data_IF_169917142715
#
_entry.id   IF_169917142715
#
_cell.length_a   1.000
_cell.length_b   1.000
_cell.length_c   1.000
_cell.angle_alpha   90.00
_cell.angle_beta   90.00
_cell.angle_gamma   90.00
#
_symmetry.space_group_name_H-M   'P 1'
#
loop_
_entity.id
_entity.type
_entity.pdbx_description
1 polymer ?
#
# COMPACT_ATOMS: atom_id res chain seq x y z
N UNK A 1 -57.32 -67.25 45.98
CA UNK A 1 -57.64 -65.28 46.29
C UNK A 1 -56.99 -63.86 46.36
N UNK A 2 -57.22 -63.00 46.04
CA UNK A 2 -56.56 -61.31 46.44
C UNK A 2 -55.71 -61.62 45.78
N UNK A 3 -55.13 -61.15 44.49
CA UNK A 3 -54.47 -59.89 44.91
C UNK A 3 -52.79 -59.21 44.97
N UNK A 4 -51.90 -59.45 44.11
CA UNK A 4 -50.94 -58.24 44.02
C UNK A 4 -50.66 -57.40 42.57
N UNK A 5 -50.25 -56.43 42.59
CA UNK A 5 -50.38 -55.62 40.91
C UNK A 5 -48.98 -55.28 40.64
N UNK A 6 -49.14 -55.26 39.30
CA UNK A 6 -47.97 -54.95 38.74
C UNK A 6 -46.97 -53.52 39.10
N UNK A 7 -45.66 -53.73 38.94
CA UNK A 7 -44.96 -52.49 38.59
C UNK A 7 -43.67 -52.76 37.29
N UNK A 8 -43.92 -52.24 36.03
CA UNK A 8 -42.87 -52.82 35.08
C UNK A 8 -41.68 -51.78 35.27
N UNK A 9 -40.70 -52.51 34.76
CA UNK A 9 -39.51 -51.26 34.49
C UNK A 9 -38.90 -51.29 32.83
N UNK A 10 -38.95 -50.49 32.76
CA UNK A 10 -38.70 -50.03 31.14
C UNK A 10 -37.02 -50.00 30.96
N UNK A 11 -36.36 -50.44 29.90
CA UNK A 11 -34.81 -50.70 29.98
C UNK A 11 -34.45 -49.20 30.03
N UNK A 12 -33.24 -49.01 30.40
CA UNK A 12 -32.14 -47.85 30.19
C UNK A 12 -31.34 -47.98 29.38
N UNK A 13 -31.72 -47.22 28.06
CA UNK A 13 -30.61 -47.23 26.98
C UNK A 13 -29.00 -46.98 27.23
N UNK A 14 -28.09 -47.90 26.45
CA UNK A 14 -26.70 -47.10 26.29
C UNK A 14 -26.36 -45.99 25.81
N UNK A 15 -26.23 -44.81 26.75
CA UNK A 15 -25.88 -43.29 26.61
C UNK A 15 -24.32 -43.42 25.50
N UNK A 16 -24.85 -43.31 23.81
CA UNK A 16 -23.92 -42.23 23.01
C UNK A 16 -22.91 -40.96 23.38
N UNK A 17 -21.61 -41.38 23.60
CA UNK A 17 -20.88 -40.05 23.80
C UNK A 17 -20.80 -39.52 22.52
N UNK A 18 -21.65 -38.79 22.33
CA UNK A 18 -21.60 -37.51 21.44
C UNK A 18 -20.30 -37.16 21.49
N UNK A 19 -18.98 -37.13 20.65
CA UNK A 19 -17.91 -36.91 20.66
C UNK A 19 -18.27 -35.38 20.09
N UNK A 20 -17.95 -34.25 20.97
CA UNK A 20 -18.07 -33.08 20.94
C UNK A 20 -16.84 -32.83 19.49
N UNK A 21 -17.45 -32.53 18.46
CA UNK A 21 -16.43 -32.84 17.19
C UNK A 21 -15.77 -31.29 17.64
N UNK A 22 -14.13 -31.43 17.31
CA UNK A 22 -13.47 -30.06 17.65
C UNK A 22 -12.90 -29.37 15.87
N UNK A 23 -14.29 -29.00 16.00
CA UNK A 23 -14.50 -28.23 14.71
C UNK A 23 -12.86 -26.93 14.65
N UNK A 24 -12.69 -27.18 13.63
CA UNK A 24 -11.13 -25.66 13.90
C UNK A 24 -11.37 -24.68 14.18
N UNK A 25 -10.39 -24.14 15.34
CA UNK A 25 -10.39 -23.01 15.75
C UNK A 25 -10.44 -21.71 15.17
N UNK A 26 -11.73 -20.87 14.63
CA UNK A 26 -12.28 -20.18 13.58
C UNK A 26 -11.44 -18.51 13.92
N UNK A 27 -11.18 -18.72 15.13
CA UNK A 27 -10.41 -17.28 15.68
C UNK A 27 -8.71 -17.18 15.08
N UNK A 28 -8.24 -18.51 14.44
CA UNK A 28 -7.01 -18.45 14.11
C UNK A 28 -6.90 -19.10 12.49
N UNK A 29 -8.23 -19.16 12.15
CA UNK A 29 -8.36 -19.55 10.44
C UNK A 29 -8.12 -17.50 9.86
N UNK A 30 -7.85 -17.48 8.76
CA UNK A 30 -7.79 -16.38 7.80
C UNK A 30 -8.88 -16.76 6.38
N UNK A 31 -9.31 -16.20 6.80
CA UNK A 31 -10.78 -16.48 5.85
C UNK A 31 -10.37 -15.72 4.22
N UNK A 32 -10.35 -17.08 3.20
CA UNK A 32 -10.11 -16.30 1.83
C UNK A 32 -11.31 -16.56 1.06
N UNK A 33 -11.76 -15.38 -0.05
CA UNK A 33 -12.50 -15.66 -1.00
C UNK A 33 -12.54 -16.65 -1.25
N UNK A 34 -13.47 -17.29 -2.12
CA UNK A 34 -13.40 -18.98 -2.83
C UNK A 34 -13.31 -17.57 -4.24
N UNK A 35 -12.44 -18.21 -5.34
CA UNK A 35 -12.12 -17.27 -6.78
C UNK A 35 -13.09 -17.63 -7.83
N UNK A 36 -13.74 -19.29 -7.86
CA UNK A 36 -15.14 -19.77 -8.48
C UNK A 36 -15.93 -19.50 -8.24
N UNK A 37 -16.58 -18.71 -7.53
CA UNK A 37 -17.85 -18.43 -6.95
C UNK A 37 -18.14 -16.91 -7.36
N UNK A 38 -19.61 -16.95 -8.32
CA UNK A 38 -19.90 -15.26 -8.78
C UNK A 38 -20.31 -14.66 -7.52
N UNK A 39 -19.85 -13.87 -6.82
CA UNK A 39 -20.44 -13.44 -5.43
C UNK A 39 -21.60 -12.42 -5.57
N UNK A 40 -21.68 -11.87 -6.64
CA UNK A 40 -23.06 -11.38 -7.40
C UNK A 40 -24.29 -11.80 -7.16
N UNK A 41 -24.67 -13.65 -7.79
CA UNK A 41 -25.47 -14.77 -7.41
C UNK A 41 -25.69 -15.21 -6.22
N UNK A 42 -24.80 -14.36 -5.31
CA UNK A 42 -25.27 -15.30 -3.38
C UNK A 42 -26.24 -14.40 -3.05
N UNK A 43 -27.09 -14.64 -1.89
CA UNK A 43 -28.00 -14.51 -1.45
C UNK A 43 -27.49 -13.51 -0.02
N UNK A 44 -26.34 -13.28 -0.42
CA UNK A 44 -26.30 -12.29 0.63
C UNK A 44 -26.82 -11.01 1.55
N UNK A 45 -27.23 -11.07 2.71
CA UNK A 45 -27.33 -10.03 3.26
C UNK A 45 -26.49 -8.68 3.31
N UNK A 46 -27.10 -7.95 4.07
CA UNK A 46 -26.04 -6.55 3.72
C UNK A 46 -24.67 -6.12 5.05
N UNK A 47 -25.23 -7.43 6.22
CA UNK A 47 -23.87 -7.34 7.24
C UNK A 47 -23.02 -8.68 5.91
N UNK A 48 -23.17 -9.72 5.76
CA UNK A 48 -22.35 -10.22 4.91
C UNK A 48 -21.90 -9.38 3.80
N UNK A 49 -22.42 -8.91 2.77
CA UNK A 49 -21.89 -8.14 2.03
C UNK A 49 -20.36 -7.28 2.48
N UNK A 50 -20.91 -6.55 3.76
CA UNK A 50 -19.88 -5.77 4.04
C UNK A 50 -18.93 -6.23 4.60
N UNK A 51 -19.55 -7.47 5.53
CA UNK A 51 -18.33 -8.06 5.86
C UNK A 51 -17.19 -8.61 5.25
N UNK A 52 -17.88 -9.20 3.97
CA UNK A 52 -17.27 -9.67 2.58
C UNK A 52 -16.27 -8.63 2.21
N UNK A 53 -16.83 -7.56 1.99
CA UNK A 53 -16.10 -6.14 1.47
C UNK A 53 -14.57 -6.05 2.62
N UNK A 54 -14.53 -6.26 3.54
CA UNK A 54 -13.17 -6.11 4.58
C UNK A 54 -12.40 -7.09 4.23
N UNK A 55 -13.17 -7.96 4.04
CA UNK A 55 -11.69 -9.27 3.76
C UNK A 55 -10.69 -9.30 2.68
N UNK A 56 -9.37 -9.48 3.20
CA UNK A 56 -7.98 -9.16 2.47
C UNK A 56 -7.52 -10.46 2.09
N UNK A 57 -8.26 -11.50 2.43
CA UNK A 57 -7.33 -13.10 2.56
C UNK A 57 -6.21 -13.22 3.59
N UNK A 58 -6.09 -11.86 4.35
CA UNK A 58 -4.58 -11.66 5.46
C UNK A 58 -5.00 -11.56 6.70
N UNK A 59 -6.46 -11.26 6.87
CA UNK A 59 -6.97 -11.02 8.16
C UNK A 59 -7.29 -12.31 8.78
N UNK A 60 -6.68 -12.49 10.24
CA UNK A 60 -7.01 -13.72 10.22
C UNK A 60 -9.02 -13.72 11.52
N UNK A 61 -9.10 -14.32 11.54
CA UNK A 61 -10.85 -14.22 12.22
C UNK A 61 -11.13 -13.52 13.53
N UNK A 62 -10.30 -13.92 14.45
CA UNK A 62 -10.30 -13.15 15.97
C UNK A 62 -9.54 -11.65 15.71
N UNK A 63 -9.16 -11.39 14.52
CA UNK A 63 -8.33 -9.99 14.60
C UNK A 63 -9.36 -8.49 13.36
N UNK A 64 -10.79 -9.42 12.87
CA UNK A 64 -11.80 -8.79 11.84
C UNK A 64 -12.59 -8.11 12.86
N UNK A 65 -13.18 -8.24 13.94
CA UNK A 65 -13.84 -7.44 14.84
C UNK A 65 -13.36 -5.93 14.87
N UNK A 66 -11.71 -5.45 14.85
CA UNK A 66 -11.49 -4.48 14.66
C UNK A 66 -11.46 -3.89 13.40
N UNK A 67 -11.84 -4.19 12.53
CA UNK A 67 -12.43 -4.03 11.37
C UNK A 67 -13.49 -3.20 10.68
N UNK A 68 -14.56 -4.71 11.46
CA UNK A 68 -15.97 -4.10 11.01
C UNK A 68 -16.45 -3.92 12.06
N UNK A 69 -16.04 -3.84 13.56
CA UNK A 69 -17.14 -3.21 14.95
C UNK A 69 -18.45 -4.27 15.04
N UNK A 70 -17.96 -5.12 14.79
CA UNK A 70 -19.15 -6.04 14.84
C UNK A 70 -18.72 -7.18 16.00
N UNK A 71 -19.11 -7.53 17.26
CA UNK A 71 -18.88 -8.08 18.20
C UNK A 71 -18.62 -9.94 17.41
N UNK A 72 -17.49 -11.00 18.25
CA UNK A 72 -17.26 -11.45 17.88
C UNK A 72 -17.84 -12.93 17.24
N UNK A 73 -18.69 -13.18 18.25
CA UNK A 73 -19.76 -14.36 17.66
C UNK A 73 -20.73 -13.88 16.87
N UNK A 74 -20.80 -13.17 16.53
CA UNK A 74 -22.09 -12.49 15.32
C UNK A 74 -21.08 -12.69 14.19
N UNK A 75 -19.83 -12.40 14.09
CA UNK A 75 -19.18 -12.45 13.39
C UNK A 75 -18.25 -13.78 12.46
N UNK A 76 -18.16 -14.84 13.64
CA UNK A 76 -18.47 -16.16 13.59
C UNK A 76 -19.50 -16.65 12.69
N UNK A 77 -20.96 -16.30 13.40
CA UNK A 77 -21.76 -16.63 12.84
C UNK A 77 -21.81 -16.59 11.12
N UNK A 78 -21.58 -14.65 10.57
CA UNK A 78 -21.55 -14.84 9.25
C UNK A 78 -20.74 -15.21 8.36
N UNK A 79 -19.17 -15.74 9.07
CA UNK A 79 -18.27 -16.11 8.59
C UNK A 79 -18.94 -17.74 8.09
N UNK A 80 -19.20 -18.24 8.99
CA UNK A 80 -19.66 -19.88 8.97
C UNK A 80 -20.99 -19.99 7.86
N UNK A 81 -21.95 -18.86 7.90
CA UNK A 81 -22.51 -18.60 6.67
C UNK A 81 -22.39 -18.56 5.59
N UNK A 82 -20.86 -17.40 5.02
CA UNK A 82 -20.86 -17.46 4.14
C UNK A 82 -19.19 -18.82 3.32
N UNK A 83 -19.13 -19.30 4.91
CA UNK A 83 -18.52 -21.13 4.29
C UNK A 83 -19.80 -21.90 3.43
N UNK A 84 -20.50 -22.01 4.18
CA UNK A 84 -22.05 -22.78 4.04
C UNK A 84 -22.55 -22.14 2.39
N UNK A 85 -22.45 -20.93 2.01
CA UNK A 85 -22.72 -20.49 0.89
C UNK A 85 -21.65 -20.65 0.05
N UNK A 86 -20.42 -21.02 0.10
CA UNK A 86 -19.55 -21.51 -0.66
C UNK A 86 -18.87 -19.86 -0.99
N UNK A 87 -18.61 -18.99 -0.36
CA UNK A 87 -18.49 -17.35 -0.88
C UNK A 87 -16.84 -17.51 -0.19
N UNK A 88 -16.83 -18.48 0.81
CA UNK A 88 -15.14 -18.37 1.65
C UNK A 88 -14.44 -19.79 1.27
N UNK A 89 -13.45 -20.14 0.88
CA UNK A 89 -12.75 -20.81 1.12
C UNK A 89 -12.82 -21.99 2.30
N UNK A 90 -13.10 -22.76 3.13
CA UNK A 90 -13.08 -23.47 4.42
C UNK A 90 -12.11 -23.72 4.45
N UNK A 91 -11.60 -23.51 6.10
CA UNK A 91 -10.95 -23.06 7.18
C UNK A 91 -9.70 -24.72 7.14
N UNK A 92 -8.73 -25.10 5.84
CA UNK A 92 -8.08 -26.10 5.63
C UNK A 92 -7.15 -25.74 6.49
N UNK A 93 -6.90 -26.83 7.54
CA UNK A 93 -5.33 -26.63 7.91
C UNK A 93 -4.18 -26.44 7.80
N UNK A 94 -3.55 -25.35 8.17
CA UNK A 94 -2.02 -25.56 7.51
C UNK A 94 -1.29 -26.42 8.16
N UNK A 95 -0.75 -27.25 7.60
CA UNK A 95 -0.30 -28.46 8.58
C UNK A 95 1.14 -27.49 9.50
N UNK A 96 0.86 -28.35 10.67
CA UNK A 96 1.70 -27.55 11.84
C UNK A 96 2.99 -27.57 11.28
N UNK A 97 3.67 -26.19 11.00
CA UNK A 97 5.19 -26.30 11.07
C UNK A 97 6.00 -26.57 12.09
N UNK A 98 6.71 -28.31 11.70
CA UNK A 98 7.27 -28.46 12.80
C UNK A 98 8.48 -27.93 12.98
N UNK A 99 8.89 -27.21 13.92
CA UNK A 99 9.71 -26.21 14.33
C UNK A 99 10.86 -28.16 14.17
N UNK A 100 11.86 -27.84 13.76
CA UNK A 100 13.06 -28.56 13.64
C UNK A 100 14.03 -27.38 14.18
N UNK A 101 14.25 -27.87 15.54
CA UNK A 101 15.17 -27.33 16.25
C UNK A 101 16.96 -27.98 15.76
N UNK A 102 17.32 -26.76 14.91
CA UNK A 102 19.04 -27.40 14.95
C UNK A 102 19.73 -27.55 16.27
N UNK A 103 19.71 -28.54 16.33
CA UNK A 103 20.93 -29.04 17.58
C UNK A 103 22.45 -29.20 17.10
N UNK A 104 23.35 -28.20 16.30
CA UNK A 104 25.01 -28.62 15.91
C UNK A 104 26.16 -28.77 17.07
N UNK A 105 26.89 -29.82 17.00
CA UNK A 105 27.89 -29.54 17.11
C UNK A 105 28.59 -30.71 17.03
N UNK A 106 30.40 -31.23 16.47
CA UNK A 106 30.83 -32.50 16.72
C UNK A 106 31.60 -33.02 14.90
N UNK A 107 31.98 -32.05 14.54
CA UNK A 107 33.17 -31.96 13.58
C UNK A 107 33.81 -33.54 13.56
N UNK A 108 34.12 -33.85 12.07
CA UNK A 108 35.24 -34.62 11.58
C UNK A 108 35.36 -34.90 10.08
N UNK A 109 36.61 -34.59 9.82
CA UNK A 109 37.59 -34.61 8.35
C UNK A 109 38.03 -35.47 7.72
N UNK A 110 38.42 -35.26 6.42
CA UNK A 110 39.13 -35.53 5.13
C UNK A 110 37.79 -36.54 4.09
N UNK A 111 38.42 -36.16 3.11
CA UNK A 111 39.40 -36.02 2.26
C UNK A 111 39.08 -36.11 0.49
N UNK A 112 39.97 -35.27 -0.43
CA UNK A 112 40.29 -35.48 -1.76
C UNK A 112 39.54 -34.60 -2.69
N UNK A 113 39.70 -34.09 -3.79
CA UNK A 113 40.95 -34.02 -4.71
C UNK A 113 40.12 -34.95 -5.89
N UNK A 114 40.43 -34.08 -6.92
CA UNK A 114 40.06 -34.24 -8.81
C UNK A 114 38.59 -33.98 -8.86
N UNK A 115 38.57 -33.47 -9.95
CA UNK A 115 39.66 -32.70 -11.36
C UNK A 115 38.87 -32.21 -11.88
N UNK A 116 39.29 -31.40 -12.87
CA UNK A 116 38.84 -30.56 -14.38
C UNK A 116 39.00 -31.04 -15.69
N UNK A 117 37.95 -30.86 -16.23
CA UNK A 117 38.53 -29.76 -17.50
C UNK A 117 37.76 -29.08 -18.48
N UNK A 118 38.69 -28.25 -19.06
CA UNK A 118 37.65 -27.33 -19.45
C UNK A 118 37.98 -28.08 -20.77
N UNK A 119 37.46 -27.91 -22.24
CA UNK A 119 38.39 -27.25 -23.40
C UNK A 119 37.76 -26.03 -24.41
N UNK A 120 38.22 -25.20 -25.08
CA UNK A 120 37.95 -24.77 -26.17
C UNK A 120 36.78 -24.56 -26.98
N UNK A 121 36.95 -22.97 -27.33
CA UNK A 121 37.15 -22.19 -28.04
C UNK A 121 38.05 -22.13 -29.58
N UNK A 122 37.15 -21.68 -30.39
CA UNK A 122 37.71 -20.76 -31.89
C UNK A 122 36.40 -19.52 -32.22
N UNK A 123 37.00 -18.38 -32.68
CA UNK A 123 38.07 -18.34 -33.60
C UNK A 123 37.34 -17.67 -35.00
N UNK A 124 37.09 -16.49 -34.79
CA UNK A 124 37.41 -15.10 -36.12
C UNK A 124 37.25 -15.51 -37.15
N UNK A 125 36.76 -15.05 -38.26
CA UNK A 125 37.54 -13.67 -38.52
C UNK A 125 36.72 -12.31 -39.20
N UNK A 126 37.68 -10.83 -39.07
CA UNK A 126 37.18 -9.80 -39.43
C UNK A 126 36.48 -9.43 -41.32
N UNK A 127 36.56 -8.31 -41.01
CA UNK A 127 36.16 -7.45 -42.59
C UNK A 127 36.35 -5.77 -42.23
N UNK A 128 37.02 -4.86 -42.60
CA UNK A 128 37.77 -3.89 -41.98
C UNK A 128 37.87 -2.48 -42.86
N UNK A 129 37.07 -1.72 -42.77
CA UNK A 129 37.35 -0.16 -43.18
C UNK A 129 36.59 1.23 -42.39
N UNK A 130 37.22 2.40 -42.53
CA UNK A 130 38.24 3.45 -42.94
C UNK A 130 37.35 4.04 -43.84
N UNK A 131 37.73 5.56 -43.81
CA UNK A 131 38.43 6.28 -42.84
C UNK A 131 37.60 7.72 -42.40
N UNK A 132 37.90 8.82 -43.39
CA UNK A 132 38.47 10.20 -42.49
C UNK A 132 37.66 11.90 -43.13
N UNK A 133 37.95 12.66 -43.15
CA UNK A 133 37.90 13.94 -43.03
C UNK A 133 36.43 14.50 -42.23
N UNK A 134 36.60 16.06 -42.05
CA UNK A 134 37.43 17.24 -41.90
C UNK A 134 37.14 17.82 -40.32
N UNK A 135 37.52 18.02 -39.49
CA UNK A 135 38.81 19.72 -39.30
C UNK A 135 38.01 21.03 -39.71
N UNK A 136 38.15 22.19 -38.74
CA UNK A 136 37.59 23.08 -38.48
C UNK A 136 38.60 23.82 -36.67
N UNK A 137 38.83 25.36 -37.05
CA UNK A 137 39.53 25.53 -35.87
C UNK A 137 39.56 27.22 -35.91
N UNK A 138 39.03 27.61 -34.77
CA UNK A 138 40.22 29.16 -34.85
C UNK A 138 39.60 29.29 -32.69
N UNK A 139 40.90 29.48 -32.08
CA UNK A 139 41.38 31.10 -31.44
C UNK A 139 40.46 31.71 -31.16
N UNK A 140 40.87 32.24 -29.54
CA UNK A 140 42.21 33.06 -29.15
C UNK A 140 41.21 34.20 -28.42
N UNK A 141 41.46 34.58 -27.47
CA UNK A 141 43.29 35.08 -26.97
C UNK A 141 43.24 34.98 -25.13
N UNK A 142 44.32 35.31 -24.90
CA UNK A 142 44.90 35.73 -23.65
C UNK A 142 44.56 37.13 -23.06
N UNK A 143 44.56 37.55 -21.36
CA UNK A 143 45.25 38.30 -20.80
C UNK A 143 44.79 37.99 -19.16
N UNK A 144 47.00 38.26 -18.50
CA UNK A 144 46.83 38.66 -17.24
C UNK A 144 47.97 39.60 -17.54
N UNK A 145 48.43 40.48 -16.07
CA UNK A 145 48.60 40.10 -14.61
C UNK A 145 47.62 41.25 -13.88
N UNK A 146 48.00 41.87 -12.69
CA UNK A 146 48.58 41.57 -11.56
C UNK A 146 48.40 42.19 -10.33
N UNK A 147 49.33 42.24 -9.44
CA UNK A 147 49.34 42.92 -8.12
C UNK A 147 48.63 42.70 -6.58
N UNK A 148 49.03 41.94 -5.45
CA UNK A 148 49.86 41.99 -4.81
C UNK A 148 49.65 43.19 -3.47
N UNK A 149 49.31 42.78 -2.31
CA UNK A 149 49.42 42.65 -0.94
C UNK A 149 50.77 43.92 -0.32
N UNK A 150 50.55 43.92 0.95
CA UNK A 150 50.04 42.93 2.07
C UNK A 150 49.74 44.40 2.83
N UNK A 151 50.02 44.04 4.32
CA UNK A 151 49.28 45.02 5.61
C UNK A 151 49.57 45.09 6.86
N UNK A 152 48.05 45.85 7.44
CA UNK A 152 48.15 46.12 8.87
C UNK A 152 46.90 46.17 9.32
N UNK A 153 46.48 45.82 10.69
CA UNK A 153 47.35 45.61 12.14
C UNK A 153 47.16 46.95 12.76
N UNK A 154 46.18 46.81 13.96
CA UNK A 154 46.12 47.67 15.18
C UNK A 154 45.07 47.03 16.03
N UNK A 155 44.61 47.75 17.52
CA UNK A 155 43.88 46.87 18.43
C UNK A 155 42.64 47.15 18.94
N UNK A 156 41.90 46.57 20.07
CA UNK A 156 40.91 46.91 20.53
C UNK A 156 41.17 48.60 21.12
N UNK A 157 39.32 48.85 21.23
CA UNK A 157 39.50 47.99 22.91
C UNK A 157 38.05 47.82 23.37
N UNK A 158 37.60 47.50 24.58
CA UNK A 158 36.65 47.14 25.07
C UNK A 158 35.14 48.02 25.12
N UNK A 159 34.27 47.56 25.38
CA UNK A 159 32.81 47.75 25.14
C UNK A 159 32.01 46.72 26.07
N UNK A 160 31.22 47.70 27.57
CA UNK A 160 30.71 46.70 27.89
C UNK A 160 28.82 46.26 27.87
N UNK A 161 28.03 45.66 27.43
CA UNK A 161 26.92 45.66 26.74
C UNK A 161 26.39 44.39 27.28
N UNK A 162 25.23 44.27 28.39
CA UNK A 162 24.53 43.52 29.15
C UNK A 162 23.20 42.37 28.03
N UNK A 163 22.97 41.21 28.34
CA UNK A 163 21.35 40.93 28.23
C UNK A 163 21.26 41.17 26.63
N UNK A 164 21.23 40.10 25.87
CA UNK A 164 20.61 39.57 24.83
C UNK A 164 20.04 38.44 25.17
N UNK A 165 18.25 38.35 24.78
CA UNK A 165 17.23 37.35 25.13
C UNK A 165 17.71 35.98 24.26
N UNK A 166 17.02 34.99 24.97
CA UNK A 166 17.21 33.13 24.29
C UNK A 166 16.95 33.98 23.10
N UNK A 167 17.39 33.36 22.25
CA UNK A 167 17.12 33.16 20.61
C UNK A 167 15.62 32.01 20.63
N UNK A 168 14.61 32.41 20.22
CA UNK A 168 13.61 31.44 19.70
C UNK A 168 14.49 29.99 18.91
N UNK A 169 13.48 28.69 19.30
CA UNK A 169 13.95 27.44 18.63
C UNK A 169 14.07 27.55 17.39
N UNK A 170 15.07 28.10 16.57
CA UNK A 170 14.85 27.56 14.96
C UNK A 170 14.32 25.96 14.74
N UNK A 171 12.67 25.44 15.20
CA UNK A 171 11.86 24.80 14.46
C UNK A 171 12.39 24.56 13.60
N UNK A 172 12.54 23.35 12.99
CA UNK A 172 13.00 22.82 11.85
C UNK A 172 11.95 23.71 10.56
N UNK A 173 12.29 24.04 9.38
CA UNK A 173 11.19 23.99 8.09
C UNK A 173 11.16 22.23 7.98
N UNK A 174 10.65 21.62 8.29
CA UNK A 174 10.23 20.18 7.79
C UNK A 174 9.47 20.42 6.34
N UNK A 175 10.13 20.06 5.16
CA UNK A 175 10.08 20.46 4.12
C UNK A 175 8.25 19.55 3.62
N UNK A 176 7.52 20.97 3.89
CA UNK A 176 5.90 20.17 3.45
C UNK A 176 5.70 20.52 2.05
N UNK A 177 6.64 19.63 1.11
CA UNK A 177 6.90 19.63 -0.19
C UNK A 177 5.89 18.33 -0.76
N UNK A 178 4.40 18.49 -0.68
CA UNK A 178 3.09 17.65 -1.58
C UNK A 178 2.37 18.92 -1.29
N UNK A 179 1.89 20.04 -1.85
CA UNK A 179 0.36 20.65 -1.70
C UNK A 179 0.87 21.58 -2.79
N UNK A 180 -0.34 22.22 -3.80
CA UNK A 180 -0.57 23.15 -4.30
C UNK A 180 0.95 23.99 -5.37
N UNK A 181 1.38 22.85 -6.06
CA UNK A 181 1.29 23.85 -7.71
C UNK A 181 -0.04 23.82 -8.22
N UNK A 182 0.09 25.26 -8.73
CA UNK A 182 -1.78 25.40 -9.40
C UNK A 182 -2.10 24.04 -10.60
N UNK A 183 -3.08 23.49 -10.33
CA UNK A 183 -3.15 21.99 -11.54
C UNK A 183 -3.88 22.81 -12.27
N UNK A 184 -3.29 22.57 -14.03
CA UNK A 184 -4.16 22.73 -15.26
C UNK A 184 -5.05 21.48 -15.24
N UNK A 185 -6.19 21.48 -14.25
CA UNK A 185 -7.15 20.69 -14.71
C UNK A 185 -7.87 22.08 -15.75
N UNK A 186 -8.18 21.12 -16.85
CA UNK A 186 -9.29 21.75 -17.90
C UNK A 186 -10.66 21.89 -17.31
N UNK A 187 -11.09 23.23 -17.27
CA UNK A 187 -12.46 23.47 -17.09
C UNK A 187 -13.71 22.69 -17.35
N UNK A 188 -14.32 22.13 -16.40
CA UNK A 188 -15.53 21.57 -16.93
C UNK A 188 -16.29 21.81 -18.08
N UNK A 189 -16.53 23.10 -18.30
CA UNK A 189 -17.36 23.53 -19.96
C UNK A 189 -16.49 22.97 -20.84
N UNK A 190 -15.15 23.24 -20.56
CA UNK A 190 -14.11 22.95 -21.97
C UNK A 190 -14.29 21.49 -22.14
N UNK A 191 -14.38 20.68 -21.28
CA UNK A 191 -14.08 19.20 -21.11
C UNK A 191 -15.65 18.71 -22.05
N UNK A 192 -16.57 19.18 -21.67
CA UNK A 192 -17.78 19.55 -21.86
C UNK A 192 -18.09 19.64 -23.84
N UNK A 193 -17.14 20.07 -24.28
CA UNK A 193 -16.88 20.98 -25.54
C UNK A 193 -16.53 19.93 -26.59
N UNK A 194 -15.30 19.35 -25.57
CA UNK A 194 -14.95 18.43 -26.50
C UNK A 194 -15.46 17.05 -26.54
N UNK A 195 -16.27 16.43 -25.74
CA UNK A 195 -17.01 15.32 -25.68
C UNK A 195 -18.08 15.50 -26.55
N UNK A 196 -18.81 16.90 -26.23
CA UNK A 196 -19.73 17.18 -27.81
C UNK A 196 -18.89 16.99 -28.77
N UNK A 197 -18.14 17.19 -29.55
CA UNK A 197 -17.60 17.36 -30.48
C UNK A 197 -17.55 15.81 -30.68
N UNK A 198 -17.00 15.20 -29.48
CA UNK A 198 -16.57 13.03 -30.56
C UNK A 198 -18.24 12.83 -30.27
N UNK A 199 -19.35 13.02 -29.31
CA UNK A 199 -20.46 12.38 -29.48
C UNK A 199 -20.87 13.29 -31.70
N UNK A 200 -21.39 14.17 -31.19
CA UNK A 200 -21.63 14.77 -32.42
C UNK A 200 -21.27 14.08 -34.06
N UNK A 201 -19.68 14.13 -33.78
CA UNK A 201 -18.86 14.29 -35.14
C UNK A 201 -18.28 13.20 -35.47
N UNK A 202 -17.25 12.51 -34.36
CA UNK A 202 -16.42 11.90 -34.41
C UNK A 202 -16.76 10.20 -34.29
N UNK A 203 -17.15 10.47 -33.46
CA UNK A 203 -17.93 8.94 -32.95
C UNK A 203 -18.82 7.92 -34.00
N UNK A 204 -19.19 8.58 -34.93
CA UNK A 204 -20.33 8.71 -36.02
C UNK A 204 -18.73 7.64 -37.35
N UNK A 205 -17.75 8.02 -37.58
CA UNK A 205 -16.88 7.89 -38.13
C UNK A 205 -15.99 6.37 -38.09
N UNK A 206 -16.06 5.36 -39.24
CA UNK A 206 -15.17 4.22 -38.88
C UNK A 206 -14.00 4.14 -38.26
N UNK A 207 -13.27 3.05 -37.41
CA UNK A 207 -12.67 2.88 -36.63
C UNK A 207 -11.17 3.66 -37.22
N UNK A 208 -11.03 2.64 -38.71
CA UNK A 208 -9.65 3.13 -39.26
C UNK A 208 -9.87 4.89 -39.79
N UNK A 209 -10.82 5.07 -40.06
CA UNK A 209 -10.98 7.03 -39.96
C UNK A 209 -10.46 7.31 -39.11
N UNK A 210 -11.31 7.04 -37.49
CA UNK A 210 -10.99 7.68 -36.30
C UNK A 210 -9.45 7.73 -36.38
N UNK A 211 -8.48 6.42 -36.30
CA UNK A 211 -7.20 6.13 -36.05
C UNK A 211 -6.06 6.79 -36.89
N UNK A 212 -6.70 7.00 -38.33
CA UNK A 212 -6.03 7.65 -39.06
C UNK A 212 -6.43 9.48 -39.31
N UNK A 213 -7.09 9.65 -38.74
CA UNK A 213 -7.47 11.35 -38.23
C UNK A 213 -6.50 11.35 -36.55
N UNK A 214 -6.57 10.48 -35.91
CA UNK A 214 -6.05 10.94 -34.81
C UNK A 214 -4.32 10.89 -34.64
N UNK A 215 -3.49 10.23 -35.56
CA UNK A 215 -2.11 10.74 -35.90
C UNK A 215 -2.17 12.04 -36.68
N UNK A 216 -2.70 12.49 -36.83
CA UNK A 216 -2.18 13.81 -38.15
C UNK A 216 -3.48 15.51 -36.73
N UNK A 217 -4.66 15.16 -36.10
CA UNK A 217 -5.46 15.66 -35.41
C UNK A 217 -5.02 16.90 -34.59
N UNK A 218 -5.21 18.32 -34.30
CA UNK A 218 -4.76 19.11 -33.65
C UNK A 218 -5.75 19.81 -32.97
N UNK A 219 -5.71 20.04 -31.63
CA UNK A 219 -7.15 20.80 -30.82
C UNK A 219 -7.86 21.75 -31.57
N UNK A 220 -9.10 21.64 -31.35
CA UNK A 220 -10.17 20.77 -30.26
C UNK A 220 -10.40 19.35 -30.50
N UNK A 221 -10.61 18.67 -31.82
CA UNK A 221 -10.14 17.40 -32.76
C UNK A 221 -9.23 16.54 -31.39
N UNK A 222 -8.62 17.18 -31.02
CA UNK A 222 -7.43 15.84 -30.64
C UNK A 222 -7.59 15.71 -28.95
N UNK A 223 -8.12 16.23 -28.56
CA UNK A 223 -8.84 16.46 -27.03
C UNK A 223 -10.45 15.71 -26.98
N UNK A 224 -10.87 15.60 -28.76
CA UNK A 224 -11.95 15.22 -28.34
C UNK A 224 -11.61 13.65 -28.86
N UNK A 225 -10.74 13.04 -29.41
CA UNK A 225 -10.35 11.76 -29.69
C UNK A 225 -9.97 11.37 -28.76
N UNK A 226 -9.39 11.88 -27.50
CA UNK A 226 -9.08 11.59 -25.74
C UNK A 226 -10.20 10.77 -25.42
N UNK A 227 -11.31 11.06 -25.72
CA UNK A 227 -13.01 10.25 -25.08
C UNK A 227 -13.08 8.72 -25.78
N UNK A 228 -12.48 8.34 -26.75
CA UNK A 228 -12.56 7.17 -27.89
C UNK A 228 -12.73 6.00 -26.91
N UNK A 229 -13.47 5.09 -26.77
CA UNK A 229 -13.54 3.61 -25.83
C UNK A 229 -12.50 2.65 -26.85
N UNK A 230 -11.98 3.07 -28.20
CA UNK A 230 -11.11 2.00 -29.07
C UNK A 230 -9.60 2.23 -28.66
N UNK A 231 -9.24 1.32 -28.33
CA UNK A 231 -8.01 1.16 -28.26
C UNK A 231 -6.56 1.90 -29.38
N UNK A 232 -7.41 1.19 -30.09
CA UNK A 232 -6.61 1.80 -31.63
C UNK A 232 -6.47 3.40 -31.83
N UNK A 233 -7.32 4.09 -31.61
CA UNK A 233 -8.12 5.36 -31.83
C UNK A 233 -6.74 5.75 -30.42
N UNK A 234 -6.94 5.55 -29.55
CA UNK A 234 -6.31 5.82 -28.17
C UNK A 234 -4.52 5.48 -28.44
N UNK A 235 -3.92 4.93 -29.05
CA UNK A 235 -3.09 4.46 -29.33
C UNK A 235 -2.35 5.32 -30.84
N UNK A 236 -2.83 5.67 -31.80
CA UNK A 236 -3.07 6.62 -33.16
C UNK A 236 -3.16 7.72 -32.53
N UNK A 237 -3.81 8.37 -31.11
CA UNK A 237 -3.84 9.26 -30.66
C UNK A 237 -1.99 10.12 -30.07
N UNK A 238 -2.21 8.76 -28.95
CA UNK A 238 -0.91 9.01 -28.34
C UNK A 238 0.61 8.88 -29.43
N UNK A 239 0.42 8.26 -30.56
CA UNK A 239 1.79 8.43 -31.29
C UNK A 239 1.60 10.29 -31.93
N UNK A 240 0.34 10.74 -32.01
CA UNK A 240 0.66 12.10 -32.74
C UNK A 240 1.65 12.90 -31.92
N UNK A 241 2.28 13.59 -32.03
CA UNK A 241 3.92 14.34 -31.78
C UNK A 241 3.21 15.63 -30.76
N UNK A 242 1.78 16.14 -31.34
CA UNK A 242 1.21 17.36 -30.22
C UNK A 242 0.40 16.48 -29.09
N UNK A 243 0.04 15.45 -28.66
CA UNK A 243 -0.31 14.68 -27.48
C UNK A 243 0.64 15.10 -26.35
N UNK A 244 0.54 16.22 -25.10
CA UNK A 244 1.04 16.44 -24.05
C UNK A 244 -0.01 16.03 -23.29
N UNK A 245 0.62 16.39 -21.42
CA UNK A 245 -0.17 15.96 -20.44
C UNK A 245 -1.68 16.30 -20.20
N UNK A 246 -2.52 17.41 -20.84
CA UNK A 246 -2.95 17.74 -20.93
C UNK A 246 -4.52 16.24 -21.41
N UNK A 247 -3.86 16.20 -22.61
CA UNK A 247 -4.60 14.37 -23.35
C UNK A 247 -3.94 13.79 -22.64
N UNK A 248 -3.15 13.27 -22.26
CA UNK A 248 -2.71 12.02 -21.41
C UNK A 248 -3.55 12.19 -20.17
N UNK A 249 -3.79 13.49 -19.11
CA UNK A 249 -5.06 12.93 -18.26
C UNK A 249 -6.26 13.53 -18.65
N UNK A 250 -7.14 13.48 -19.93
CA UNK A 250 -8.00 13.36 -20.33
C UNK A 250 -8.58 11.55 -20.56
N UNK A 251 -7.05 10.90 -21.03
CA UNK A 251 -7.02 9.55 -21.52
C UNK A 251 -7.26 8.69 -20.17
N UNK A 252 -6.51 9.24 -19.34
CA UNK A 252 -6.81 8.30 -18.06
C UNK A 252 -8.08 8.40 -16.89
N UNK A 253 -8.43 9.65 -17.04
CA UNK A 253 -9.77 10.28 -16.55
C UNK A 253 -10.34 9.47 -16.97
N UNK A 254 -10.73 9.51 -18.13
CA UNK A 254 -12.07 8.68 -18.83
C UNK A 254 -12.01 7.53 -20.08
N UNK A 255 -11.03 7.46 -20.36
CA UNK A 255 -10.93 5.88 -21.44
C UNK A 255 -11.44 4.85 -20.57
N UNK A 256 -11.95 4.18 -20.92
CA UNK A 256 -13.07 2.54 -20.51
C UNK A 256 -12.22 1.72 -20.82
N UNK A 257 -11.26 1.12 -21.94
CA UNK A 257 -10.18 0.09 -22.06
C UNK A 257 -9.36 -0.10 -21.39
N UNK A 258 -8.89 -1.48 -21.11
CA UNK A 258 -7.72 -1.69 -20.25
C UNK A 258 -6.40 -1.39 -20.70
N UNK A 259 -6.79 -1.86 -22.73
CA UNK A 259 -5.41 -1.46 -23.22
C UNK A 259 -5.07 -0.32 -23.73
N UNK A 260 -5.94 0.47 -24.19
CA UNK A 260 -5.30 2.15 -24.06
C UNK A 260 -4.55 2.45 -23.00
N UNK A 261 -5.44 1.76 -21.46
CA UNK A 261 -4.53 2.39 -20.13
C UNK A 261 -3.06 1.90 -20.14
N UNK A 262 -2.77 0.48 -20.82
CA UNK A 262 -1.34 0.25 -20.94
C UNK A 262 -0.96 0.68 -21.82
N UNK A 263 -1.61 1.36 -23.21
CA UNK A 263 -0.69 2.21 -23.91
C UNK A 263 -0.62 3.28 -23.28
N UNK A 264 -1.23 4.22 -22.70
CA UNK A 264 -1.05 5.42 -22.26
C UNK A 264 0.10 5.39 -21.18
N UNK A 265 0.50 4.47 -20.15
CA UNK A 265 1.93 4.49 -19.43
C UNK A 265 3.12 3.81 -19.77
N UNK A 266 2.63 3.30 -21.05
CA UNK A 266 4.06 2.75 -21.69
C UNK A 266 4.98 3.51 -21.75
N UNK A 267 4.25 4.95 -22.23
CA UNK A 267 5.17 6.29 -21.84
C UNK A 267 5.47 7.20 -20.50
N UNK A 268 6.95 6.59 -20.38
CA UNK A 268 7.21 7.00 -18.93
C UNK A 268 7.20 8.63 -18.41
N UNK A 269 7.17 9.37 -19.39
CA UNK A 269 6.64 10.96 -19.07
C UNK A 269 5.27 11.01 -18.77
N UNK A 270 4.27 10.14 -18.99
CA UNK A 270 2.84 10.04 -18.76
C UNK A 270 2.49 9.29 -17.27
N UNK A 271 3.65 8.12 -16.85
CA UNK A 271 3.88 7.39 -16.19
C UNK A 271 4.06 8.24 -14.69
N UNK A 272 5.00 9.52 -15.36
CA UNK A 272 6.07 9.56 -13.96
C UNK A 272 4.88 11.48 -13.65
N UNK A 273 3.77 11.95 -14.71
CA UNK A 273 3.59 12.94 -14.05
C UNK A 273 1.98 12.55 -13.00
N UNK A 274 2.00 13.43 -12.16
CA UNK A 274 1.18 12.78 -10.78
C UNK A 274 -0.28 13.65 -11.28
N UNK A 275 -0.94 14.40 -12.31
CA UNK A 275 -2.18 14.34 -12.98
C UNK A 275 -2.54 13.09 -13.27
N UNK A 276 -1.91 12.42 -14.55
CA UNK A 276 -2.38 11.02 -14.75
C UNK A 276 -2.32 9.90 -13.77
N UNK A 277 -1.35 9.75 -13.07
CA UNK A 277 -1.24 9.43 -12.10
C UNK A 277 -2.95 9.41 -10.98
N UNK A 278 -3.09 10.27 -10.81
CA UNK A 278 -4.38 10.56 -9.86
C UNK A 278 -5.26 10.28 -10.57
N UNK A 279 -5.58 10.63 -12.07
CA UNK A 279 -6.69 10.09 -12.52
C UNK A 279 -6.63 8.51 -12.92
N UNK A 280 -5.87 8.24 -13.28
CA UNK A 280 -5.44 6.16 -13.57
C UNK A 280 -6.16 5.92 -12.12
N UNK A 281 -5.76 6.08 -10.69
CA UNK A 281 -6.52 5.19 -9.76
C UNK A 281 -7.66 5.60 -9.28
N UNK A 282 -8.52 6.42 -9.97
CA UNK A 282 -9.87 6.51 -9.76
C UNK A 282 -10.35 6.16 -10.98
N UNK A 283 -10.14 5.91 -11.70
CA UNK A 283 -10.44 5.02 -13.24
C UNK A 283 -10.78 3.84 -13.15
N UNK A 284 -12.35 3.47 -12.90
CA UNK A 284 -12.56 1.79 -12.76
C UNK A 284 -12.12 0.68 -13.60
N UNK A 285 -11.37 1.07 -14.78
CA UNK A 285 -10.71 0.19 -15.87
C UNK A 285 -8.99 -0.06 -15.72
N UNK A 286 -8.86 0.67 -14.43
CA UNK A 286 -7.14 0.03 -14.43
C UNK A 286 -7.34 -1.07 -13.97
N UNK A 287 -6.34 -2.22 -14.68
CA UNK A 287 -5.73 -3.63 -14.20
C UNK A 287 -4.86 -3.36 -12.83
N UNK A 288 -5.24 -3.95 -11.84
CA UNK A 288 -4.99 -4.17 -10.75
C UNK A 288 -3.02 -4.67 -10.56
N UNK A 289 -2.75 -5.28 -12.20
CA UNK A 289 -1.57 -5.79 -12.73
C UNK A 289 -1.12 -4.31 -12.69
N UNK A 290 -1.22 -3.73 -14.25
CA UNK A 290 -1.12 -2.07 -14.31
C UNK A 290 -0.59 -1.66 -12.70
N UNK A 291 -1.55 -1.28 -12.34
CA UNK A 291 -1.59 -0.66 -10.55
C UNK A 291 -0.44 -0.87 -9.62
N UNK A 292 -0.25 -2.75 -10.04
CA UNK A 292 0.90 -3.00 -8.94
C UNK A 292 2.49 -2.26 -9.52
N UNK A 293 2.21 -2.45 -10.74
CA UNK A 293 3.41 -2.20 -11.66
C UNK A 293 3.82 -0.47 -11.60
N UNK A 294 2.73 0.52 -11.45
CA UNK A 294 3.00 1.52 -11.02
C UNK A 294 3.06 2.37 -9.47
N UNK A 295 2.90 1.33 -8.61
CA UNK A 295 2.64 1.67 -7.09
C UNK A 295 3.48 1.01 -6.40
N UNK A 296 4.15 -0.31 -6.43
CA UNK A 296 4.70 -1.34 -5.68
C UNK A 296 5.96 -0.65 -5.04
N UNK A 297 6.56 0.33 -5.69
CA UNK A 297 7.60 1.21 -5.41
C UNK A 297 7.66 2.79 -4.75
N UNK A 298 6.43 3.13 -4.68
CA UNK A 298 5.88 4.49 -3.48
C UNK A 298 5.72 3.90 -2.30
N UNK A 299 5.91 5.37 -1.82
CA UNK A 299 6.00 5.50 -0.34
C UNK A 299 4.80 4.13 0.53
N UNK A 300 5.10 4.34 1.95
CA UNK A 300 4.05 3.14 2.64
C UNK A 300 2.65 4.75 2.87
N UNK A 301 3.31 6.36 2.84
CA UNK A 301 1.73 7.35 3.22
C UNK A 301 1.11 7.47 1.81
N UNK A 302 1.74 7.11 0.98
CA UNK A 302 1.11 7.05 -0.50
C UNK A 302 -0.21 5.60 -1.09
N UNK A 303 0.42 4.96 -0.30
CA UNK A 303 -0.02 3.77 -0.45
C UNK A 303 -1.34 4.11 0.93
N UNK A 304 -1.42 4.24 1.52
CA UNK A 304 -1.91 4.61 2.62
C UNK A 304 -3.22 5.80 2.25
N UNK A 305 -2.83 6.82 1.62
CA UNK A 305 -3.68 8.29 1.17
C UNK A 305 -4.90 7.64 -0.09
N UNK A 306 -4.32 6.38 -1.01
CA UNK A 306 -5.36 5.37 -1.43
C UNK A 306 -6.28 4.86 -0.89
N UNK A 307 -6.13 4.40 0.09
CA UNK A 307 -6.88 2.95 1.17
C UNK A 307 -7.50 3.87 1.73
N UNK A 308 -7.90 5.26 1.76
CA UNK A 308 -8.31 6.54 2.54
C UNK A 308 -9.46 7.37 1.52
N UNK A 309 -8.97 7.49 0.85
CA UNK A 309 -9.54 7.99 -0.63
C UNK A 309 -10.94 7.52 -1.25
N UNK A 310 -11.93 7.99 -0.68
CA UNK A 310 -13.27 7.72 -1.42
C UNK A 310 -13.62 7.71 -2.64
N UNK A 311 -13.03 8.06 -3.69
CA UNK A 311 -13.26 8.67 -5.08
C UNK A 311 -12.47 7.31 -5.89
N UNK A 312 -11.44 6.80 -5.27
CA UNK A 312 -10.22 5.26 -5.47
C UNK A 312 -11.42 4.26 -5.85
N UNK A 313 -11.98 3.59 -6.34
CA UNK A 313 -12.28 2.46 -7.04
C UNK A 313 -11.91 1.09 -6.04
N UNK A 314 -13.22 0.71 -5.31
CA UNK A 314 -12.89 -0.38 -4.24
C UNK A 314 -12.02 -1.31 -4.57
N UNK A 315 -11.95 -1.95 -5.95
CA UNK A 315 -11.00 -2.78 -6.33
C UNK A 315 -9.65 -2.23 -6.35
N UNK A 316 -9.23 -1.13 -6.78
CA UNK A 316 -8.05 0.05 -6.41
C UNK A 316 -8.01 -0.22 -4.87
N UNK A 317 -8.60 0.23 -4.21
CA UNK A 317 -8.75 0.13 -2.65
C UNK A 317 -7.64 -1.09 -1.83
N UNK A 318 -8.93 -2.15 -2.47
CA UNK A 318 -8.68 -3.13 -2.01
C UNK A 318 -7.07 -4.13 -2.51
N UNK A 319 -6.59 -3.76 -3.88
CA UNK A 319 -4.71 -3.67 -4.28
C UNK A 319 -4.13 -3.02 -3.70
N UNK A 320 -4.70 -1.69 -3.23
CA UNK A 320 -3.89 -0.70 -2.26
C UNK A 320 -3.48 -1.11 -0.44
N UNK A 321 -4.44 -1.59 0.04
CA UNK A 321 -4.43 -1.74 1.01
C UNK A 321 -3.38 -3.81 0.40
N UNK A 322 -3.31 -4.36 -0.15
CA UNK A 322 -2.61 -5.33 -0.30
C UNK A 322 -0.82 -5.04 -0.39
N UNK A 323 -0.68 -3.73 -1.53
CA UNK A 323 0.43 -3.29 -1.61
C UNK A 323 1.19 -3.09 -0.16
N UNK A 324 -0.07 -2.17 0.63
CA UNK A 324 0.73 -1.67 2.05
C UNK A 324 0.78 -2.27 2.83
N UNK A 325 0.34 -3.61 3.13
CA UNK A 325 0.56 -4.53 3.69
C UNK A 325 1.55 -5.44 3.71
N UNK A 326 1.99 -5.54 2.39
CA UNK A 326 3.10 -6.06 1.61
C UNK A 326 4.67 -5.04 1.75
N UNK A 327 4.21 -3.94 1.78
CA UNK A 327 5.41 -2.78 1.65
C UNK A 327 5.86 -2.36 3.42
N UNK A 328 4.64 -2.66 4.05
CA UNK A 328 4.84 -2.35 5.75
C UNK A 328 5.49 -3.75 5.97
N UNK A 329 5.69 -5.01 5.97
CA UNK A 329 6.39 -6.58 6.26
C UNK A 329 7.58 -5.96 5.93
N UNK A 330 8.29 -5.29 4.48
CA UNK A 330 9.17 -5.40 3.84
C UNK A 330 10.30 -4.09 4.12
N UNK A 331 9.30 -2.82 4.26
CA UNK A 331 9.65 -1.81 4.29
C UNK A 331 11.14 -1.53 5.46
N UNK A 332 11.59 -0.14 5.23
CA UNK A 332 12.49 0.21 6.18
C UNK A 332 11.63 0.81 7.56
N UNK A 333 12.34 0.52 8.41
CA UNK A 333 11.55 0.87 9.91
C UNK A 333 10.98 2.50 10.23
N UNK A 334 12.09 3.43 9.38
CA UNK A 334 12.13 4.76 9.88
C UNK A 334 10.62 5.24 8.64
N UNK A 335 10.35 4.41 7.45
CA UNK A 335 9.22 4.87 6.90
C UNK A 335 7.68 4.38 7.72
N UNK A 336 7.99 2.99 8.15
CA UNK A 336 6.85 2.29 9.40
C UNK A 336 6.72 3.33 10.61
N UNK A 337 7.31 4.28 11.02
CA UNK A 337 7.33 5.16 11.93
C UNK A 337 6.96 6.17 11.73
N UNK A 338 7.04 6.78 10.38
CA UNK A 338 6.66 8.25 9.74
C UNK A 338 4.97 7.63 9.40
N UNK A 339 4.89 6.63 8.59
CA UNK A 339 3.63 6.28 8.71
C UNK A 339 2.70 6.15 9.93
N UNK A 340 3.25 5.81 10.97
CA UNK A 340 2.57 5.43 12.51
C UNK A 340 2.12 7.00 12.78
N UNK A 341 3.26 8.19 13.03
CA UNK A 341 2.94 9.15 13.89
C UNK A 341 2.43 10.35 12.33
N UNK A 342 2.68 10.17 11.60
CA UNK A 342 1.73 11.23 10.60
C UNK A 342 0.31 11.07 10.46
N UNK A 343 0.06 9.89 10.59
CA UNK A 343 -1.64 9.42 10.18
C UNK A 343 -2.53 9.01 11.71
N UNK A 344 -1.37 9.03 12.76
CA UNK A 344 -1.91 9.28 14.21
C UNK A 344 -2.49 7.74 14.96
N UNK A 345 -1.72 6.86 13.94
CA UNK A 345 -1.94 5.49 13.93
C UNK A 345 -3.41 4.66 13.07
N UNK A 346 -3.78 5.67 12.34
CA UNK A 346 -5.33 5.41 11.47
C UNK A 346 -4.84 4.54 10.45
N UNK A 347 -3.30 4.46 10.08
CA UNK A 347 -3.29 3.11 9.03
C UNK A 347 -2.85 2.19 9.61
N UNK A 348 -2.89 2.01 11.50
CA UNK A 348 -2.94 0.75 11.55
C UNK A 348 -4.51 -0.24 11.44
N UNK A 349 -5.39 0.48 11.30
CA UNK A 349 -6.51 -0.26 11.16
C UNK A 349 -6.46 -0.83 9.65
N UNK A 350 -5.26 -0.77 8.54
CA UNK A 350 -4.95 -1.50 7.74
C UNK A 350 -4.07 -2.44 7.66
N UNK A 351 -3.59 -2.42 9.17
CA UNK A 351 -2.47 -3.44 9.58
C UNK A 351 -2.57 -4.27 10.52
N UNK A 352 -3.76 -4.46 10.37
CA UNK A 352 -4.27 -5.08 11.99
C UNK A 352 -3.59 -6.52 11.75
N UNK A 353 -2.75 -7.34 12.80
CA UNK A 353 -2.11 -8.74 12.93
C UNK A 353 -0.72 -8.55 11.93
N UNK A 354 -0.29 -7.17 11.47
CA UNK A 354 1.10 -7.36 11.11
C UNK A 354 1.77 -6.83 12.31
N UNK A 355 3.19 -7.41 12.82
CA UNK A 355 3.73 -6.86 13.39
C UNK A 355 5.14 -6.29 13.39
N UNK A 356 5.64 -5.25 14.17
CA UNK A 356 6.80 -4.52 13.40
C UNK A 356 8.41 -5.51 14.34
N UNK A 357 9.17 -4.83 13.57
CA UNK A 357 10.55 -5.25 14.13
C UNK A 357 10.97 -4.38 15.25
N UNK A 358 12.06 -4.81 15.61
CA UNK A 358 12.57 -4.37 16.89
C UNK A 358 13.08 -3.05 16.73
N UNK A 359 13.45 -2.76 15.53
CA UNK A 359 14.38 -1.41 15.34
C UNK A 359 12.99 -0.48 14.96
N UNK A 360 11.89 -0.47 14.62
CA UNK A 360 10.54 0.18 14.23
C UNK A 360 9.96 0.35 16.01
N UNK A 361 10.18 -0.95 16.48
CA UNK A 361 9.60 -0.69 17.80
C UNK A 361 10.47 0.23 18.99
N UNK A 362 11.90 0.40 18.90
CA UNK A 362 12.86 1.04 19.39
C UNK A 362 12.34 2.23 19.05
N UNK A 363 12.15 2.78 17.46
CA UNK A 363 12.06 4.35 17.29
C UNK A 363 10.39 4.93 17.94
N UNK A 364 10.59 4.06 18.37
CA UNK A 364 8.49 3.97 18.29
C UNK A 364 8.75 4.84 20.00
N UNK A 365 9.51 3.90 21.44
CA UNK A 365 9.91 4.19 22.16
C UNK A 365 11.06 5.44 22.48
N UNK A 366 11.67 5.65 21.48
CA UNK A 366 12.13 6.94 21.17
C UNK A 366 11.33 8.23 21.44
N UNK A 367 10.08 7.96 21.51
CA UNK A 367 8.97 9.01 21.24
C UNK A 367 8.32 9.36 22.15
N UNK A 368 8.08 10.52 22.67
CA UNK A 368 7.06 11.54 23.07
C UNK A 368 5.73 11.55 22.80
N UNK A 369 4.88 10.97 23.38
CA UNK A 369 3.34 10.96 22.76
C UNK A 369 1.91 12.10 23.36
N UNK A 370 2.37 12.79 22.25
CA UNK A 370 1.33 14.09 22.79
C UNK A 370 -0.45 13.93 22.22
N UNK A 371 -0.16 13.41 21.31
CA UNK A 371 -1.68 13.10 20.44
C UNK A 371 -2.44 11.96 21.69
N UNK A 372 -4.18 11.84 21.64
CA UNK A 372 -4.12 10.79 22.65
C UNK A 372 -4.94 10.07 21.58
N UNK A 373 -5.49 10.87 20.30
CA UNK A 373 -5.64 9.46 19.36
C UNK A 373 -4.64 8.57 18.92
N UNK A 374 -3.18 9.04 18.59
CA UNK A 374 -2.15 8.09 18.55
C UNK A 374 -2.13 6.97 19.35
N UNK A 375 -2.19 7.34 20.90
CA UNK A 375 -2.09 6.45 21.64
C UNK A 375 -3.19 5.76 21.68
N UNK A 376 -4.62 6.14 21.59
CA UNK A 376 -5.25 5.11 21.28
C UNK A 376 -6.24 4.04 20.34
N UNK A 377 -4.84 4.90 19.61
CA UNK A 377 -5.06 3.69 18.14
C UNK A 377 -4.01 2.63 18.29
N UNK A 378 -2.86 3.07 19.05
CA UNK A 378 -1.70 2.17 19.34
C UNK A 378 -2.51 1.16 20.45
N UNK A 379 -3.09 1.42 21.37
CA UNK A 379 -3.67 0.69 22.17
C UNK A 379 -5.09 -0.51 21.68
N UNK A 380 -5.25 -0.20 20.58
CA UNK A 380 -6.51 -0.92 19.45
C UNK A 380 -5.97 -1.88 18.72
N UNK A 381 -4.47 -1.64 18.28
CA UNK A 381 -3.65 -2.40 17.38
C UNK A 381 -3.36 -3.48 17.83
N UNK A 382 -3.80 -4.88 17.59
CA UNK A 382 -3.39 -6.04 17.78
C UNK A 382 -2.33 -6.59 18.53
N UNK A 383 -1.29 -6.27 16.99
CA UNK A 383 -0.24 -6.28 17.49
C UNK A 383 0.99 -5.40 17.64
N UNK A 384 0.85 -4.84 18.52
CA UNK A 384 1.34 -3.87 18.91
C UNK A 384 2.37 -4.57 19.95
N UNK A 385 3.58 -3.95 19.72
CA UNK A 385 4.71 -4.62 20.59
C UNK A 385 4.79 -4.53 22.70
N UNK A 386 5.02 -5.69 23.34
CA UNK A 386 4.82 -5.23 24.79
C UNK A 386 5.80 -4.40 25.32
N UNK A 387 6.73 -4.22 24.40
CA UNK A 387 7.91 -2.87 24.67
C UNK A 387 7.26 -1.89 24.56
N UNK A 388 6.39 -1.46 23.52
CA UNK A 388 5.97 -0.16 23.35
C UNK A 388 4.51 0.43 24.27
N UNK A 389 3.64 -0.96 24.30
CA UNK A 389 2.67 -0.66 25.50
C UNK A 389 3.32 -0.18 27.12
N UNK A 390 4.61 -0.75 27.37
CA UNK A 390 5.22 -0.93 28.35
C UNK A 390 5.81 0.64 28.84
N UNK A 391 5.93 1.38 27.50
CA UNK A 391 6.52 2.61 27.20
C UNK A 391 5.40 3.68 27.34
N UNK A 392 3.94 3.49 26.90
CA UNK A 392 3.00 3.74 26.56
C UNK A 392 2.04 4.33 28.05
N UNK A 393 2.33 3.13 28.89
CA UNK A 393 2.04 3.11 30.28
C UNK A 393 2.94 4.23 31.09
N UNK A 394 3.80 4.47 30.67
CA UNK A 394 5.04 5.07 31.42
C UNK A 394 4.81 7.06 31.12
N UNK A 395 4.19 7.08 29.76
CA UNK A 395 3.96 8.14 29.23
C UNK A 395 2.91 9.64 30.13
N UNK A 396 3.47 10.34 30.41
CA UNK A 396 1.99 11.45 31.06
C UNK A 396 1.25 11.48 30.98
N UNK A 397 0.99 11.79 29.67
CA UNK A 397 -0.36 11.64 28.84
C UNK A 397 -1.09 10.52 29.79
N UNK A 398 -0.33 9.47 29.11
CA UNK A 398 -1.38 8.63 29.69
C UNK A 398 -1.75 8.08 31.24
N UNK A 399 -0.91 8.57 31.82
CA UNK A 399 -0.82 8.67 33.64
C UNK A 399 -2.11 9.81 33.96
N UNK A 400 -1.85 10.58 33.17
CA UNK A 400 -3.22 11.80 33.48
C UNK A 400 -4.48 11.77 32.87
N UNK A 401 -4.72 10.87 31.80
CA UNK A 401 -6.08 10.08 31.04
C UNK A 401 -6.30 8.81 31.56
N UNK A 402 -6.78 8.35 32.63
CA UNK A 402 -7.57 6.94 33.34
C UNK A 402 -7.66 6.07 32.41
N UNK A 403 -8.88 6.84 31.06
CA UNK A 403 -9.64 6.04 30.00
C UNK A 403 -8.66 5.92 29.01
N UNK A 404 -7.24 6.03 28.50
CA UNK A 404 -5.69 5.36 27.88
C UNK A 404 -5.25 4.67 28.85
N UNK A 405 -5.27 4.67 30.12
CA UNK A 405 -4.58 3.50 30.96
C UNK A 405 -5.22 2.40 31.03
N UNK A 406 -6.60 2.15 31.64
CA UNK A 406 -7.70 1.13 30.71
C UNK A 406 -7.43 1.07 29.52
N UNK A 407 -7.38 1.63 28.64
CA UNK A 407 -7.28 1.10 27.69
C UNK A 407 -6.00 0.33 27.18
N UNK A 408 -4.77 0.57 27.97
CA UNK A 408 -3.40 0.16 27.68
C UNK A 408 -3.57 -1.26 28.39
N UNK A 409 -3.98 -1.26 29.80
CA UNK A 409 -4.32 -2.42 30.69
C UNK A 409 -4.97 -3.48 30.02
N UNK A 410 -6.02 -2.81 29.11
CA UNK A 410 -6.75 -4.51 28.39
C UNK A 410 -6.15 -4.86 27.25
N UNK A 411 -5.08 -4.48 27.09
CA UNK A 411 -4.27 -4.86 26.04
C UNK A 411 -3.55 -6.05 26.16
N UNK A 412 -4.16 -7.46 24.76
CA UNK A 412 -2.99 -8.69 25.00
C UNK A 412 -1.73 -8.38 25.32
N UNK A 413 -0.85 -7.63 25.18
CA UNK A 413 0.48 -7.06 24.97
C UNK A 413 0.61 -6.32 26.42
N UNK A 414 0.03 -6.14 27.37
CA UNK A 414 0.44 -5.15 28.45
C UNK A 414 1.00 -6.15 29.41
N UNK A 415 1.82 -5.70 30.36
CA UNK A 415 2.50 -6.20 31.15
C UNK A 415 1.87 -6.80 32.49
N UNK A 416 2.39 -7.87 32.82
CA UNK A 416 1.75 -8.42 34.27
C UNK A 416 1.53 -8.01 35.57
N UNK A 417 1.78 -6.68 35.51
CA UNK A 417 2.18 -6.12 37.11
C UNK A 417 0.42 -5.47 36.37
N UNK A 418 0.73 -4.34 35.65
CA UNK A 418 -0.62 -3.51 35.74
C UNK A 418 -2.05 -4.20 34.62
N UNK A 419 -2.22 -5.38 35.04
CA UNK A 419 -3.07 -6.42 34.83
C UNK A 419 -3.70 -6.55 35.77
N UNK A 420 -3.19 -6.44 37.07
CA UNK A 420 -3.78 -6.95 38.09
C UNK A 420 -3.93 -5.84 39.30
N UNK A 421 -3.62 -4.82 38.70
CA UNK A 421 -4.17 -3.68 39.40
C UNK A 421 -5.44 -2.52 38.69
#
# INVERSE_FOLDING_TARGET
MRCRQSRGGLGEARGARVVKDSGPRMNDWTPKLNPTVDLRRLPLNAEEGFVLSRLDGHTRARDLPALTGLPLERLQDILARLVTQGALLPGAEAPANTVRQDTASASGPLGSATTAPQPRAASTPSASTATPAQAASIQGTSHTPEGALPPEGHDGPSLDVRDTEPLPDAEAAEASDEDAAPEEEIPEAVLGNYRKLFETRLHALPEDQRVALAHGAEDPELSALCFDPVPAVIKAALENPRVGLAHARLIARHHRNPVGLEALVARAAFAADTGVRRFLVRNPQLPAALFRRMWALRRLMEHHKLTVDRDVPESTRRTARELLRQRFATGPSEEKVELILNTEGRALGALVGMPVDGKTTSLLCGRTYRSPLLVQNLARWSAAPPMLVAHLLKQELVRRQPQLRAMLARHPNAPADVKRA
#
